data_IF_508371416075
#
_entry.id   IF_508371416075
#
_cell.length_a   1.000
_cell.length_b   1.000
_cell.length_c   1.000
_cell.angle_alpha   90.00
_cell.angle_beta   90.00
_cell.angle_gamma   90.00
#
_symmetry.space_group_name_H-M   'P 1'
#
loop_
_entity.id
_entity.type
_entity.pdbx_description
1 polymer ?
#
# COMPACT_ATOMS: atom_id res chain seq x y z
N UNK A 1 19.94 -5.49 -10.99
CA UNK A 1 19.04 -4.50 -10.46
C UNK A 1 17.69 -4.63 -10.37
N UNK A 2 16.77 -5.01 -9.58
CA UNK A 2 15.14 -5.01 -10.20
C UNK A 2 14.67 -3.56 -10.59
N UNK A 3 13.83 -3.64 -11.40
CA UNK A 3 13.09 -2.27 -11.46
C UNK A 3 13.21 -1.39 -10.58
N UNK A 4 12.00 -2.30 -9.54
CA UNK A 4 11.43 -1.67 -8.32
C UNK A 4 12.58 -1.28 -7.08
N UNK A 5 13.75 -1.53 -7.46
CA UNK A 5 14.72 -1.25 -6.42
C UNK A 5 15.68 0.38 -7.51
N UNK A 6 15.45 0.81 -8.37
CA UNK A 6 15.58 1.85 -9.03
C UNK A 6 14.51 2.77 -9.07
N UNK A 7 13.21 2.45 -8.63
CA UNK A 7 12.17 3.03 -8.34
C UNK A 7 12.01 4.12 -6.74
N UNK A 8 13.04 2.88 -5.99
CA UNK A 8 13.16 3.72 -4.36
C UNK A 8 13.53 5.15 -4.49
N UNK A 9 13.25 5.75 -3.63
CA UNK A 9 13.89 7.25 -2.97
C UNK A 9 15.23 7.42 -3.30
N UNK A 10 15.65 6.15 -2.64
CA UNK A 10 17.22 6.10 -2.45
C UNK A 10 17.81 6.33 -3.85
N UNK A 11 17.37 5.55 -4.86
CA UNK A 11 18.04 5.28 -6.08
C UNK A 11 17.34 5.88 -7.17
N UNK A 12 16.28 6.43 -6.88
CA UNK A 12 15.57 6.85 -8.68
C UNK A 12 16.19 8.34 -9.34
N UNK A 13 16.10 8.18 -10.00
CA UNK A 13 16.72 9.32 -11.14
C UNK A 13 15.33 9.84 -11.81
N UNK A 14 15.51 11.06 -12.67
CA UNK A 14 14.34 11.42 -12.85
C UNK A 14 13.11 12.53 -12.32
N UNK A 15 12.66 11.80 -10.97
CA UNK A 15 11.56 12.54 -10.29
C UNK A 15 12.07 13.45 -9.39
N UNK A 16 12.16 14.77 -8.87
CA UNK A 16 12.44 15.49 -7.92
C UNK A 16 12.37 14.83 -6.91
N UNK A 17 13.16 14.84 -6.00
CA UNK A 17 13.48 14.45 -4.66
C UNK A 17 14.13 15.45 -3.75
N UNK A 18 14.15 16.20 -2.56
CA UNK A 18 14.75 16.53 -1.37
C UNK A 18 15.98 15.63 -1.47
N UNK A 19 16.79 16.39 -0.86
CA UNK A 19 17.69 15.74 -0.45
C UNK A 19 17.78 14.89 0.82
N UNK A 20 17.38 15.57 1.84
CA UNK A 20 17.60 15.20 2.93
C UNK A 20 16.36 14.07 2.95
N UNK A 21 15.17 13.84 2.06
CA UNK A 21 14.42 12.70 1.87
C UNK A 21 15.51 11.45 1.31
N UNK A 22 16.13 11.83 0.60
CA UNK A 22 16.58 10.98 -0.56
C UNK A 22 17.89 10.60 0.54
N UNK A 23 18.21 11.08 0.92
CA UNK A 23 19.70 10.87 2.10
C UNK A 23 19.11 10.24 3.87
N UNK A 24 17.87 10.31 3.86
CA UNK A 24 17.29 9.27 5.15
C UNK A 24 16.44 8.17 3.88
N UNK A 25 16.37 8.09 2.92
CA UNK A 25 15.73 6.53 2.54
C UNK A 25 17.24 6.04 2.57
N UNK A 26 18.07 6.17 1.95
CA UNK A 26 19.67 5.85 1.86
C UNK A 26 19.78 5.35 3.06
N UNK A 27 19.91 6.19 4.35
CA UNK A 27 19.89 5.37 5.26
C UNK A 27 19.59 4.26 5.95
N UNK A 28 18.05 4.11 5.85
CA UNK A 28 16.53 3.52 6.23
C UNK A 28 17.28 1.82 5.03
N UNK A 29 17.54 2.27 4.10
CA UNK A 29 18.16 1.23 3.32
C UNK A 29 19.36 0.70 3.71
N UNK A 30 20.04 0.89 4.64
CA UNK A 30 21.67 0.26 5.27
C UNK A 30 21.23 -0.02 6.28
N UNK A 31 20.03 0.57 7.06
CA UNK A 31 20.11 0.17 8.88
C UNK A 31 18.83 -1.09 9.09
N UNK A 32 17.58 -1.11 8.17
CA UNK A 32 16.44 -1.59 8.23
C UNK A 32 16.58 -2.88 8.24
N UNK A 33 15.87 -4.12 8.99
CA UNK A 33 15.72 -5.17 8.97
C UNK A 33 15.44 -5.95 7.35
N UNK A 34 15.48 -7.27 6.70
CA UNK A 34 15.55 -7.32 5.79
C UNK A 34 13.95 -7.25 5.68
N UNK A 35 13.09 -7.87 6.73
CA UNK A 35 11.51 -7.91 6.47
C UNK A 35 11.25 -6.62 6.02
N UNK A 36 11.37 -5.58 6.79
CA UNK A 36 11.24 -4.03 6.53
C UNK A 36 11.89 -3.69 4.96
N UNK A 37 13.00 -3.41 5.13
CA UNK A 37 13.60 -3.36 3.50
C UNK A 37 13.10 -3.64 2.20
N UNK A 38 12.01 -5.02 2.41
CA UNK A 38 11.30 -5.88 1.46
C UNK A 38 10.38 -4.78 1.31
N UNK A 39 9.59 -4.56 2.20
CA UNK A 39 8.33 -3.66 2.39
C UNK A 39 7.98 -2.62 1.55
N UNK A 40 9.70 -1.81 2.02
CA UNK A 40 10.32 -0.56 1.56
C UNK A 40 10.61 -0.79 -0.26
N UNK A 41 11.25 -1.79 -0.40
CA UNK A 41 10.83 -1.56 -1.93
C UNK A 41 9.88 -2.48 -2.91
N UNK A 42 9.50 -3.66 -1.96
CA UNK A 42 8.14 -3.65 -2.87
C UNK A 42 6.95 -3.90 -1.41
N UNK A 43 6.09 -3.02 -1.84
CA UNK A 43 4.97 -2.97 -1.00
C UNK A 43 3.89 -4.24 -0.82
N UNK A 44 3.76 -4.45 0.30
CA UNK A 44 2.21 -5.07 -0.10
C UNK A 44 1.19 -4.77 -0.35
N UNK A 45 0.35 -4.92 -1.34
CA UNK A 45 -0.84 -4.69 -1.44
C UNK A 45 -1.92 -5.69 -1.14
N UNK A 46 -3.20 -5.23 -0.54
CA UNK A 46 -4.51 -6.08 -0.40
C UNK A 46 -5.93 -5.69 -0.69
N UNK A 47 -7.03 -6.08 -1.03
CA UNK A 47 -7.86 -5.53 -0.83
C UNK A 47 -8.96 -5.99 0.03
N UNK A 48 -9.60 -4.80 0.32
CA UNK A 48 -10.43 -4.52 1.80
C UNK A 48 -11.49 -5.08 1.73
N UNK A 49 -12.60 -4.10 0.65
CA UNK A 49 -13.87 -4.46 0.89
C UNK A 49 -14.45 -5.84 0.68
N UNK A 50 -13.83 -6.61 0.08
CA UNK A 50 -14.22 -7.98 0.04
C UNK A 50 -13.56 -9.11 0.97
N UNK A 51 -13.09 -8.53 1.63
CA UNK A 51 -12.22 -9.24 2.84
C UNK A 51 -13.32 -10.58 3.36
N UNK A 52 -12.75 -11.78 3.51
CA UNK A 52 -13.77 -12.98 3.98
C UNK A 52 -12.65 -13.11 5.08
N UNK A 53 -13.45 -14.30 5.51
CA UNK A 53 -13.38 -15.25 7.07
C UNK A 53 -12.83 -16.72 6.34
N UNK A 54 -12.02 -16.76 4.96
CA UNK A 54 -11.40 -17.92 4.61
C UNK A 54 -10.11 -17.91 4.80
N UNK A 55 -9.67 -18.87 5.37
CA UNK A 55 -8.21 -19.09 5.34
C UNK A 55 -7.31 -18.09 6.50
N UNK A 56 -8.41 -17.61 7.58
CA UNK A 56 -8.47 -16.41 8.50
C UNK A 56 -7.94 -17.47 9.49
N UNK A 57 -6.78 -16.39 10.19
CA UNK A 57 -6.02 -17.24 11.56
C UNK A 57 -6.78 -16.72 12.58
N UNK A 58 -7.01 -17.67 13.66
CA UNK A 58 -7.25 -17.95 14.68
C UNK A 58 -6.25 -17.33 15.72
N UNK A 59 -6.13 -16.61 16.44
CA UNK A 59 -5.12 -15.81 17.20
C UNK A 59 -5.71 -15.58 18.17
N UNK A 60 -5.63 -16.36 19.55
CA UNK A 60 -6.13 -16.33 20.89
C UNK A 60 -7.84 -16.27 20.51
N UNK A 61 -8.59 -14.90 20.87
CA UNK A 61 -10.20 -14.73 20.49
C UNK A 61 -10.05 -13.80 19.30
N UNK A 62 -9.16 -13.76 18.55
CA UNK A 62 -9.22 -12.79 17.39
C UNK A 62 -9.14 -13.70 16.13
N UNK A 63 -10.43 -13.37 15.14
CA UNK A 63 -10.02 -13.82 13.88
C UNK A 63 -9.19 -12.76 13.27
N UNK A 64 -8.07 -13.37 12.20
CA UNK A 64 -7.54 -11.98 11.98
C UNK A 64 -7.56 -12.52 10.07
N UNK A 65 -8.50 -11.75 9.32
CA UNK A 65 -8.49 -12.10 7.91
C UNK A 65 -7.38 -12.57 7.16
N UNK A 66 -6.98 -12.99 6.33
CA UNK A 66 -5.91 -13.24 5.50
C UNK A 66 -6.31 -12.93 3.59
N UNK A 67 -6.39 -11.28 3.00
CA UNK A 67 -6.41 -11.16 1.88
C UNK A 67 -5.44 -11.66 0.98
N UNK A 68 -5.51 -11.54 -0.20
CA UNK A 68 -4.23 -12.09 -0.94
C UNK A 68 -3.95 -10.72 -1.57
N UNK A 69 -2.45 -11.26 -1.74
CA UNK A 69 -1.56 -10.28 -2.24
C UNK A 69 -1.95 -9.82 -3.48
N UNK A 70 -2.18 -8.45 -3.95
CA UNK A 70 -2.22 -8.26 -5.15
C UNK A 70 -1.01 -7.39 -5.61
N UNK A 71 -0.79 -7.58 -7.22
CA UNK A 71 0.07 -6.66 -8.32
C UNK A 71 0.29 -5.07 -7.84
N UNK A 72 1.54 -4.44 -7.80
CA UNK A 72 1.16 -3.36 -8.09
C UNK A 72 1.49 -2.84 -9.08
N UNK A 73 -0.04 -2.91 -9.44
CA UNK A 73 -0.31 -2.11 -10.55
C UNK A 73 -1.54 -1.56 -9.99
N UNK A 74 -1.69 -0.71 -11.30
CA UNK A 74 -3.16 0.64 -11.39
C UNK A 74 -4.02 -0.32 -11.68
N UNK A 75 -3.71 -1.26 -12.85
CA UNK A 75 -4.84 -2.40 -13.17
C UNK A 75 -5.93 -3.04 -12.09
N UNK A 76 -4.93 -2.95 -10.85
CA UNK A 76 -5.67 -4.31 -9.76
C UNK A 76 -6.71 -3.02 -8.91
N UNK A 77 -6.37 -1.60 -9.17
CA UNK A 77 -7.03 -0.80 -8.19
C UNK A 77 -8.68 -0.57 -8.40
N UNK A 78 -9.50 -1.28 -8.45
CA UNK A 78 -10.86 -0.65 -9.01
C UNK A 78 -11.45 -0.01 -8.51
N UNK A 79 -12.37 0.95 -9.21
CA UNK A 79 -12.75 2.14 -8.37
C UNK A 79 -13.83 1.89 -7.45
N UNK A 80 -14.63 0.69 -7.27
CA UNK A 80 -15.25 0.60 -6.65
C UNK A 80 -14.79 -0.12 -5.09
N UNK A 81 -13.45 -0.78 -5.28
CA UNK A 81 -12.77 -1.65 -4.31
C UNK A 81 -12.16 -0.37 -3.18
N UNK A 82 -11.59 -0.96 -1.63
CA UNK A 82 -11.04 0.03 -1.55
C UNK A 82 -9.42 -0.74 -1.11
N UNK A 83 -8.08 0.03 -1.21
CA UNK A 83 -7.42 -1.12 -1.12
C UNK A 83 -6.35 -0.64 0.17
N UNK A 84 -5.32 -1.70 0.53
CA UNK A 84 -4.32 -1.25 2.14
C UNK A 84 -3.32 -1.61 1.37
N UNK A 85 -2.11 -0.64 1.99
CA UNK A 85 -0.76 -0.66 0.86
C UNK A 85 -0.05 -0.55 2.18
N UNK A 86 0.84 -1.56 2.33
CA UNK A 86 1.47 -2.03 3.18
C UNK A 86 3.47 -1.70 3.10
N UNK A 87 3.96 -0.23 3.30
CA UNK A 87 5.12 0.15 2.97
C UNK A 87 6.01 0.06 3.86
N UNK A 88 5.75 -0.60 4.64
CA UNK A 88 6.58 -0.84 6.32
C UNK A 88 7.10 0.40 6.99
N UNK A 89 7.17 1.62 6.13
CA UNK A 89 6.93 2.54 7.03
C UNK A 89 5.92 3.20 7.62
N UNK A 90 4.78 3.35 6.30
CA UNK A 90 3.36 3.77 6.75
C UNK A 90 2.34 2.93 6.14
N UNK A 91 1.05 2.99 6.23
CA UNK A 91 0.43 2.59 5.54
C UNK A 91 -0.92 3.18 4.71
N UNK A 92 -1.16 3.11 3.81
CA UNK A 92 -1.74 3.14 2.36
C UNK A 92 -3.44 2.74 2.34
N UNK A 93 -4.31 3.29 2.82
CA UNK A 93 -5.85 2.73 2.71
C UNK A 93 -6.54 3.62 1.72
N UNK A 94 -6.23 3.41 0.50
CA UNK A 94 -6.70 3.83 -0.49
C UNK A 94 -8.44 3.65 -1.00
N UNK A 95 -9.20 4.46 -1.63
CA UNK A 95 -10.18 4.40 -1.60
C UNK A 95 -10.76 4.77 -2.87
N UNK A 96 -11.74 4.11 -3.37
CA UNK A 96 -11.83 4.09 -5.01
C UNK A 96 -13.19 5.30 -4.56
N UNK A 97 -13.40 6.00 -6.05
CA UNK A 97 -14.19 7.02 -6.26
C UNK A 97 -15.43 6.24 -5.94
N UNK A 98 -16.03 5.14 -6.36
CA UNK A 98 -16.95 4.29 -6.73
C UNK A 98 -17.47 3.47 -5.44
N UNK A 99 -16.34 3.60 -4.00
CA UNK A 99 -16.29 2.56 -3.22
C UNK A 99 -17.59 2.52 -2.61
N UNK A 100 -18.06 1.51 -1.93
CA UNK A 100 -19.64 1.43 -1.47
C UNK A 100 -19.69 1.69 -0.57
N UNK A 101 -20.14 2.94 -0.41
CA UNK A 101 -20.76 3.35 1.23
C UNK A 101 -20.97 2.76 2.55
N UNK A 102 -21.15 1.47 2.21
CA UNK A 102 -21.27 0.70 3.21
C UNK A 102 -19.90 0.18 3.86
N UNK A 103 -19.09 -0.01 3.16
CA UNK A 103 -17.25 0.03 3.16
C UNK A 103 -17.24 0.71 4.17
N UNK A 104 -17.52 2.55 3.89
CA UNK A 104 -16.81 3.69 4.09
C UNK A 104 -17.68 3.63 5.30
N UNK A 105 -19.22 3.23 5.39
CA UNK A 105 -19.28 3.93 6.96
C UNK A 105 -19.14 2.50 7.94
N UNK A 106 -18.97 1.90 7.46
CA UNK A 106 -19.06 0.44 8.14
C UNK A 106 -17.45 0.56 9.01
N UNK A 107 -16.44 0.92 8.10
CA UNK A 107 -15.27 1.30 8.81
C UNK A 107 -14.22 2.17 8.53
N UNK A 108 -14.66 3.60 8.14
CA UNK A 108 -14.52 4.87 8.40
C UNK A 108 -15.21 5.89 9.06
N UNK A 109 -16.65 5.27 9.12
CA UNK A 109 -17.76 5.97 9.94
C UNK A 109 -18.10 7.41 9.22
N UNK A 110 -17.78 7.62 7.98
CA UNK A 110 -18.30 8.35 7.26
C UNK A 110 -19.49 7.59 6.39
N UNK A 111 -20.78 8.89 6.06
CA UNK A 111 -21.52 8.76 5.59
C UNK A 111 -21.34 8.35 4.04
N UNK A 112 -20.21 8.78 3.15
CA UNK A 112 -20.02 8.54 1.90
C UNK A 112 -18.83 8.64 1.34
N UNK A 113 -18.52 8.55 0.21
CA UNK A 113 -17.24 9.16 -0.26
C UNK A 113 -16.81 10.56 -0.10
N UNK A 114 -17.52 11.70 -0.75
CA UNK A 114 -17.41 12.92 -0.36
C UNK A 114 -16.82 13.08 1.05
N UNK A 115 -17.55 12.22 2.01
CA UNK A 115 -17.30 13.28 3.64
C UNK A 115 -16.29 12.43 4.02
N UNK A 116 -15.19 11.57 3.66
CA UNK A 116 -14.02 10.95 4.13
C UNK A 116 -13.67 12.10 3.97
N UNK A 117 -12.74 12.52 5.23
CA UNK A 117 -11.67 13.83 5.78
C UNK A 117 -10.40 13.58 4.67
N UNK A 118 -9.87 14.76 4.56
CA UNK A 118 -8.86 14.20 3.28
C UNK A 118 -7.04 13.87 3.96
N UNK A 119 -7.01 13.91 5.41
CA UNK A 119 -6.33 14.20 6.13
C UNK A 119 -5.96 12.80 7.46
N UNK A 120 -6.92 11.78 6.80
CA UNK A 120 -7.48 11.09 8.12
C UNK A 120 -6.25 9.77 7.91
N UNK A 121 -5.97 9.98 9.31
CA UNK A 121 -4.63 9.17 9.61
C UNK A 121 -5.30 7.63 10.65
N UNK A 122 -6.00 7.45 11.08
CA UNK A 122 -6.53 5.97 11.51
C UNK A 122 -7.57 5.75 10.99
N UNK A 123 -7.94 4.46 11.47
CA UNK A 123 -9.07 3.65 11.32
C UNK A 123 -9.77 3.50 12.60
N UNK A 124 -11.06 4.38 12.38
CA UNK A 124 -12.13 4.97 13.89
C UNK A 124 -12.15 3.19 14.05
N UNK A 125 -12.32 2.82 15.76
CA UNK A 125 -13.10 2.07 16.35
C UNK A 125 -14.57 2.10 16.60
N UNK A 126 -15.25 1.13 15.48
CA UNK A 126 -16.39 1.45 15.38
C UNK A 126 -16.83 -0.59 15.71
N UNK A 127 -17.84 -0.47 15.94
CA UNK A 127 -18.98 -1.91 16.46
C UNK A 127 -19.76 -2.11 15.64
N UNK A 128 -18.44 -2.58 14.01
CA UNK A 128 -19.48 -3.43 13.02
C UNK A 128 -18.11 -4.27 12.71
N UNK A 129 -18.83 -5.65 12.22
CA UNK A 129 -17.69 -6.94 11.86
C UNK A 129 -16.86 -6.39 10.96
N UNK A 130 -17.03 -5.51 10.11
CA UNK A 130 -16.22 -4.92 9.34
C UNK A 130 -14.98 -4.37 9.60
N UNK A 131 -15.03 -2.84 10.50
CA UNK A 131 -14.18 -2.16 11.59
C UNK A 131 -13.59 -3.10 12.14
N UNK A 132 -14.51 -4.57 12.96
CA UNK A 132 -13.34 -5.28 13.80
C UNK A 132 -12.55 -6.00 12.68
N UNK A 133 -12.71 -6.36 11.64
CA UNK A 133 -12.27 -7.40 11.10
C UNK A 133 -10.66 -6.72 9.80
N UNK A 134 -11.12 -5.23 9.55
CA UNK A 134 -10.25 -4.60 9.27
C UNK A 134 -9.00 -4.07 10.33
N UNK A 135 -9.45 -3.75 11.54
CA UNK A 135 -8.85 -3.42 12.95
C UNK A 135 -7.83 -4.71 12.92
N UNK A 136 -8.63 -5.78 13.17
CA UNK A 136 -7.68 -6.89 13.38
C UNK A 136 -6.83 -7.40 12.17
N UNK A 137 -6.68 -7.49 11.02
CA UNK A 137 -5.75 -7.16 9.73
C UNK A 137 -4.61 -6.19 10.62
N UNK A 138 -4.83 -4.93 10.34
CA UNK A 138 -4.38 -4.09 10.39
C UNK A 138 -3.26 -4.00 12.18
N UNK A 139 -3.95 -4.28 12.89
CA UNK A 139 -3.33 -5.20 14.50
C UNK A 139 -1.87 -5.68 13.99
N UNK A 140 -2.41 -6.81 13.56
CA UNK A 140 -1.59 -8.30 13.09
C UNK A 140 -0.71 -7.75 11.87
N UNK A 141 -0.64 -7.03 11.46
CA UNK A 141 0.42 -6.40 10.25
C UNK A 141 1.55 -5.61 11.38
N UNK A 142 1.05 -4.83 12.65
CA UNK A 142 1.92 -3.98 13.43
C UNK A 142 2.14 -4.98 14.35
N UNK A 143 1.65 -6.23 14.61
CA UNK A 143 2.67 -6.96 15.55
C UNK A 143 3.71 -7.42 15.13
N UNK A 144 4.09 -7.70 13.36
CA UNK A 144 5.16 -8.20 12.91
C UNK A 144 6.01 -6.95 12.61
N UNK A 145 6.47 -5.84 13.48
CA UNK A 145 7.30 -4.71 13.19
C UNK A 145 8.05 -4.10 14.67
N UNK A 146 9.16 -3.67 14.38
CA UNK A 146 9.56 -2.85 15.45
C UNK A 146 8.73 -1.88 16.06
N UNK A 147 8.33 -0.63 14.48
CA UNK A 147 7.93 0.24 15.06
C UNK A 147 6.83 0.49 14.33
N UNK A 148 5.60 0.93 15.03
CA UNK A 148 4.33 1.04 14.68
C UNK A 148 4.35 2.31 13.62
N UNK A 149 3.61 1.73 12.18
CA UNK A 149 3.56 2.28 10.90
C UNK A 149 2.46 3.38 10.89
N UNK A 150 2.32 4.33 10.57
CA UNK A 150 0.73 5.36 10.62
C UNK A 150 0.40 5.04 9.24
N UNK A 151 -1.24 5.01 9.34
CA UNK A 151 -2.20 4.39 8.31
C UNK A 151 -2.61 6.12 7.55
N UNK A 152 -2.86 6.34 6.53
CA UNK A 152 -2.74 7.59 5.93
C UNK A 152 -4.39 7.03 4.60
N UNK A 153 -5.44 7.40 4.89
CA UNK A 153 -6.60 7.07 4.27
C UNK A 153 -6.37 8.29 3.12
N UNK A 154 -6.40 7.70 1.76
CA UNK A 154 -6.28 8.63 0.30
C UNK A 154 -8.09 8.20 -0.13
N UNK A 155 -8.46 9.44 -0.47
CA UNK A 155 -9.16 9.27 -1.87
C UNK A 155 -8.38 9.24 -3.07
N UNK A 156 -9.26 8.62 -4.09
CA UNK A 156 -8.94 8.96 -5.32
C UNK A 156 -8.56 10.47 -5.64
N UNK A 157 -9.21 11.30 -5.29
CA UNK A 157 -8.97 12.61 -5.92
C UNK A 157 -8.12 13.33 -5.11
N UNK A 158 -7.46 12.69 -4.14
CA UNK A 158 -6.75 13.57 -3.28
C UNK A 158 -5.74 13.85 -4.04
N UNK A 159 -4.59 14.87 -3.36
CA UNK A 159 -3.45 15.59 -3.68
C UNK A 159 -2.50 14.58 -3.54
N UNK A 160 -2.90 13.28 -2.52
CA UNK A 160 -1.69 12.50 -2.18
C UNK A 160 -1.83 11.51 -3.28
N UNK A 161 -2.49 11.52 -3.83
CA UNK A 161 -2.78 10.07 -4.81
C UNK A 161 -1.37 9.86 -5.41
N UNK A 162 -0.89 10.84 -5.57
CA UNK A 162 0.64 10.48 -6.19
C UNK A 162 1.84 9.63 -5.47
N UNK A 163 1.69 9.99 -4.03
CA UNK A 163 2.94 9.48 -3.07
C UNK A 163 2.40 8.01 -3.02
N UNK A 164 1.02 7.78 -3.30
CA UNK A 164 0.41 6.06 -3.10
C UNK A 164 0.89 5.44 -4.58
N UNK A 165 0.59 6.42 -5.78
CA UNK A 165 0.69 5.70 -7.28
C UNK A 165 2.31 5.26 -7.39
N UNK A 166 3.30 6.05 -6.58
CA UNK A 166 4.71 6.31 -7.09
C UNK A 166 5.42 4.84 -6.48
N UNK A 167 4.23 4.02 -5.93
CA UNK A 167 4.70 2.46 -5.56
C UNK A 167 4.20 1.25 -5.93
N UNK A 168 3.05 1.45 -7.08
CA UNK A 168 2.56 0.90 -8.37
C UNK A 168 3.93 0.33 -8.88
N UNK A 169 4.89 -0.19 -9.00
CA UNK A 169 6.09 -0.20 -9.12
C UNK A 169 6.33 -1.19 -10.19
N UNK A 170 4.82 -2.04 -11.03
CA UNK A 170 4.68 -2.47 -12.35
C UNK A 170 4.23 -1.87 -13.38
N UNK A 171 4.20 -0.75 -13.03
CA UNK A 171 3.54 0.47 -14.20
C UNK A 171 4.53 1.26 -14.55
N UNK A 172 4.45 1.75 -15.56
CA UNK A 172 5.24 2.67 -16.54
C UNK A 172 5.53 4.13 -15.97
N UNK A 173 6.33 4.53 -15.59
CA UNK A 173 6.61 6.10 -15.06
C UNK A 173 6.81 6.60 -15.95
N UNK A 174 7.37 8.20 -15.61
CA UNK A 174 8.28 8.97 -16.21
C UNK A 174 9.78 8.56 -16.58
N UNK A 175 9.93 8.42 -15.54
CA UNK A 175 11.12 7.78 -15.24
C UNK A 175 11.78 6.27 -15.51
N UNK A 176 10.62 5.02 -15.65
CA UNK A 176 10.96 4.07 -15.88
C UNK A 176 10.04 2.83 -16.72
N UNK A 177 10.77 2.67 -17.53
CA UNK A 177 9.85 1.14 -17.95
C UNK A 177 8.83 0.70 -17.34
N UNK A 178 7.81 0.08 -17.47
CA UNK A 178 7.36 -0.90 -17.14
C UNK A 178 7.54 -2.19 -16.76
N UNK A 179 7.09 -2.95 -15.79
CA UNK A 179 7.89 -4.59 -15.45
C UNK A 179 7.94 -5.18 -16.80
N UNK A 180 6.86 -5.22 -17.77
CA UNK A 180 6.78 -6.09 -18.58
C UNK A 180 8.35 -5.27 -19.75
N UNK A 181 8.07 -4.08 -20.00
CA UNK A 181 8.97 -3.79 -20.66
C UNK A 181 10.43 -3.74 -20.31
N UNK A 182 10.72 -3.71 -18.89
CA UNK A 182 11.99 -4.55 -18.49
C UNK A 182 12.15 -5.68 -19.07
N UNK A 183 11.15 -6.56 -18.34
CA UNK A 183 11.78 -7.96 -19.15
C UNK A 183 11.98 -8.64 -20.05
N UNK A 184 11.24 -7.80 -21.65
CA UNK A 184 11.85 -7.31 -22.55
C UNK A 184 13.41 -6.69 -23.38
N UNK A 185 13.23 -5.83 -22.24
CA UNK A 185 14.53 -5.29 -22.77
C UNK A 185 16.12 -6.52 -21.93
N UNK A 186 15.63 -6.95 -20.78
CA UNK A 186 16.59 -8.23 -20.18
C UNK A 186 17.00 -8.87 -21.47
N UNK A 187 15.52 -9.95 -21.37
CA UNK A 187 15.64 -11.02 -23.09
C UNK A 187 16.28 -10.02 -24.38
N UNK A 188 16.18 -9.02 -24.82
CA UNK A 188 16.65 -8.38 -25.84
C UNK A 188 18.68 -8.35 -25.46
N UNK A 189 18.94 -8.12 -24.49
CA UNK A 189 20.47 -7.75 -23.63
C UNK A 189 21.14 -9.13 -23.41
N UNK A 190 20.81 -9.86 -22.97
CA UNK A 190 20.95 -11.74 -22.72
C UNK A 190 20.92 -12.52 -24.58
N UNK A 191 20.05 -11.99 -25.03
CA UNK A 191 20.28 -12.41 -26.70
C UNK A 191 20.87 -12.12 -27.60
N UNK A 192 21.85 -11.27 -27.25
CA UNK A 192 22.85 -10.53 -27.77
C UNK A 192 24.10 -11.58 -27.40
#
# INVERSE_FOLDING_TARGET
MSVVVCLQKALRTGTSTRLDERVFAMCEFKTQPLPQLMKMIHPDLYRLDNVTDQGALHLNDTIVPQPHLQHLSAERLSPDGAFLMDCGDAFYLWIGKNCSDAFIRDVLGCPSYASVPPNMSHIPELQTPRSERVRAFLDWLQDNRAFSSTVHVLKDDSSAKSAFFQHLVEDRSESASSYQEFLQHIHQQVSK
#
